data_IF_647156834341
#
_entry.id   IF_647156834341
#
_cell.length_a   1.000
_cell.length_b   1.000
_cell.length_c   1.000
_cell.angle_alpha   90.00
_cell.angle_beta   90.00
_cell.angle_gamma   90.00
#
_symmetry.space_group_name_H-M   'P 1'
#
loop_
_entity.id
_entity.type
_entity.pdbx_description
1 polymer ?
#
# COMPACT_ATOMS: atom_id res chain seq x y z
N UNK A 1 2.93 -26.64 -17.25
CA UNK A 1 2.28 -25.77 -16.14
C UNK A 1 1.67 -26.55 -15.27
N UNK A 2 2.08 -26.18 -14.19
CA UNK A 2 1.18 -26.85 -12.66
C UNK A 2 0.06 -25.74 -12.72
N UNK A 3 -0.98 -26.65 -12.68
CA UNK A 3 -2.43 -26.16 -12.69
C UNK A 3 -2.43 -25.44 -11.28
N UNK A 4 -2.26 -23.97 -11.01
CA UNK A 4 -2.46 -23.61 -9.87
C UNK A 4 -3.83 -24.17 -9.07
N UNK A 5 -3.70 -24.37 -8.25
CA UNK A 5 -5.18 -24.88 -7.16
C UNK A 5 -5.96 -23.72 -7.35
N UNK A 6 -6.01 -22.36 -7.50
CA UNK A 6 -6.91 -21.39 -7.39
C UNK A 6 -7.46 -21.79 -8.47
N UNK A 7 -7.19 -21.54 -10.20
CA UNK A 7 -8.03 -22.19 -11.28
C UNK A 7 -8.84 -23.55 -11.19
N UNK A 8 -8.18 -24.49 -10.53
CA UNK A 8 -8.53 -26.40 -9.87
C UNK A 8 -9.81 -26.04 -9.43
N UNK A 9 -10.04 -25.10 -7.94
CA UNK A 9 -11.04 -24.62 -7.13
C UNK A 9 -12.49 -23.80 -8.07
N UNK A 10 -12.09 -23.36 -8.98
CA UNK A 10 -12.57 -22.20 -9.71
C UNK A 10 -13.19 -22.92 -11.27
N UNK A 11 -12.74 -23.97 -11.45
CA UNK A 11 -13.05 -24.88 -12.45
C UNK A 11 -13.94 -25.75 -12.71
N UNK A 12 -15.08 -25.55 -11.67
CA UNK A 12 -16.40 -26.14 -11.40
C UNK A 12 -17.38 -25.21 -11.95
N UNK A 13 -17.57 -24.12 -11.45
CA UNK A 13 -17.77 -22.80 -11.95
C UNK A 13 -18.47 -22.38 -13.60
N UNK A 14 -16.53 -22.68 -14.10
CA UNK A 14 -17.04 -22.72 -15.93
C UNK A 14 -17.74 -23.93 -16.18
N UNK A 15 -17.45 -24.73 -15.67
CA UNK A 15 -18.40 -25.90 -16.53
C UNK A 15 -19.77 -25.88 -16.19
N UNK A 16 -20.01 -25.48 -14.67
CA UNK A 16 -21.83 -25.04 -14.89
C UNK A 16 -22.79 -24.18 -15.52
N UNK A 17 -21.94 -23.12 -15.87
CA UNK A 17 -21.52 -22.26 -17.14
C UNK A 17 -22.02 -22.97 -18.53
N UNK A 18 -20.73 -23.44 -18.69
CA UNK A 18 -20.73 -24.31 -20.17
C UNK A 18 -21.69 -25.22 -20.29
N UNK A 19 -22.06 -26.36 -19.41
CA UNK A 19 -23.42 -26.97 -18.97
C UNK A 19 -24.81 -26.29 -19.62
N UNK A 20 -24.45 -24.80 -18.89
CA UNK A 20 -26.02 -24.45 -19.05
C UNK A 20 -26.29 -23.58 -20.97
N UNK A 21 -24.73 -23.80 -21.35
CA UNK A 21 -24.89 -23.51 -22.80
C UNK A 21 -24.48 -21.98 -22.74
N UNK A 22 -24.24 -21.42 -22.11
CA UNK A 22 -22.93 -20.43 -21.56
C UNK A 22 -21.10 -20.22 -22.34
N UNK A 23 -20.75 -19.27 -22.56
CA UNK A 23 -19.48 -19.57 -22.89
C UNK A 23 -18.92 -18.66 -21.45
N UNK A 24 -17.87 -19.29 -20.99
CA UNK A 24 -17.12 -18.81 -19.79
C UNK A 24 -15.49 -19.03 -19.84
N UNK A 25 -14.76 -18.09 -19.19
CA UNK A 25 -13.48 -18.00 -19.50
C UNK A 25 -13.01 -17.91 -17.95
N UNK A 26 -11.83 -17.70 -17.50
CA UNK A 26 -10.91 -17.01 -16.90
C UNK A 26 -10.12 -15.99 -17.36
N UNK A 27 -10.02 -14.86 -16.90
CA UNK A 27 -9.79 -13.63 -17.41
C UNK A 27 -9.03 -12.71 -16.61
N UNK A 28 -8.37 -11.48 -17.05
CA UNK A 28 -7.48 -10.64 -16.62
C UNK A 28 -6.16 -11.22 -15.60
N UNK A 29 -6.15 -10.54 -14.42
CA UNK A 29 -4.93 -10.31 -13.79
C UNK A 29 -4.18 -12.01 -13.25
N UNK A 30 -5.30 -12.65 -13.23
CA UNK A 30 -5.06 -14.09 -12.81
C UNK A 30 -4.56 -14.89 -13.99
N UNK A 31 -5.00 -14.74 -15.01
CA UNK A 31 -4.39 -15.98 -16.11
C UNK A 31 -3.26 -15.03 -16.34
N UNK A 32 -2.38 -13.09 -16.39
CA UNK A 32 -1.52 -12.74 -16.31
C UNK A 32 -0.40 -13.26 -15.76
N UNK A 33 -0.74 -13.46 -14.21
CA UNK A 33 0.01 -14.08 -12.82
C UNK A 33 0.49 -15.44 -13.23
N UNK A 34 -0.41 -16.19 -13.45
CA UNK A 34 -0.87 -17.97 -14.35
C UNK A 34 0.95 -17.84 -15.26
N UNK A 35 0.63 -16.80 -16.35
CA UNK A 35 1.80 -17.24 -17.03
C UNK A 35 3.53 -16.52 -16.81
N UNK A 36 3.15 -15.35 -15.60
CA UNK A 36 4.69 -15.08 -15.07
C UNK A 36 4.59 -15.82 -14.02
N UNK A 37 4.29 -17.39 -13.70
CA UNK A 37 4.66 -17.93 -12.28
C UNK A 37 4.85 -17.32 -10.91
N UNK A 38 3.42 -16.14 -10.92
CA UNK A 38 3.07 -15.28 -9.47
C UNK A 38 2.11 -15.71 -8.74
N UNK A 39 2.24 -15.48 -7.74
CA UNK A 39 0.98 -15.62 -6.95
C UNK A 39 -0.38 -15.44 -7.56
N UNK A 40 -1.36 -16.32 -7.62
CA UNK A 40 -2.84 -15.78 -7.77
C UNK A 40 -3.48 -15.42 -6.50
N UNK A 41 -4.37 -14.29 -6.58
CA UNK A 41 -4.56 -14.04 -5.38
C UNK A 41 -6.73 -14.44 -5.58
N UNK A 42 -7.05 -13.90 -6.27
CA UNK A 42 -8.65 -14.00 -7.17
C UNK A 42 -8.42 -14.09 -8.63
N UNK A 43 -9.39 -15.11 -8.61
CA UNK A 43 -9.69 -15.47 -9.97
C UNK A 43 -10.93 -14.96 -10.32
N UNK A 44 -11.18 -14.38 -11.77
CA UNK A 44 -11.84 -13.22 -12.17
C UNK A 44 -12.61 -14.39 -13.01
N UNK A 45 -13.67 -14.96 -13.40
CA UNK A 45 -14.27 -15.51 -14.57
C UNK A 45 -15.50 -14.24 -15.08
N UNK A 46 -15.15 -14.57 -16.84
CA UNK A 46 -16.13 -13.62 -18.07
C UNK A 46 -16.88 -14.66 -18.37
N UNK A 47 -18.14 -14.39 -18.49
CA UNK A 47 -19.34 -15.18 -19.40
C UNK A 47 -20.22 -14.75 -20.56
N UNK A 48 -21.08 -15.45 -21.03
CA UNK A 48 -21.80 -14.54 -22.36
C UNK A 48 -23.15 -14.98 -21.53
N UNK A 49 -23.48 -15.24 -20.09
CA UNK A 49 -24.42 -15.30 -19.51
C UNK A 49 -25.15 -14.09 -19.08
N UNK A 50 -26.00 -13.37 -19.22
CA UNK A 50 -26.74 -12.43 -18.06
C UNK A 50 -26.69 -12.69 -16.55
N UNK A 51 -26.35 -11.35 -16.13
CA UNK A 51 -26.18 -11.61 -14.78
C UNK A 51 -27.42 -11.99 -13.67
N UNK A 52 -28.92 -12.14 -14.35
CA UNK A 52 -30.25 -13.00 -14.41
C UNK A 52 -30.05 -14.31 -14.10
N UNK A 53 -29.21 -15.05 -15.44
CA UNK A 53 -28.84 -16.28 -15.73
C UNK A 53 -27.68 -16.51 -14.77
N UNK A 54 -26.66 -16.31 -14.68
CA UNK A 54 -25.48 -16.28 -12.94
C UNK A 54 -26.30 -16.24 -12.29
N UNK A 55 -26.97 -15.69 -11.78
CA UNK A 55 -28.40 -16.16 -10.24
C UNK A 55 -29.35 -17.16 -10.30
N UNK A 56 -29.37 -17.58 -11.14
CA UNK A 56 -30.14 -18.33 -11.01
C UNK A 56 -29.60 -19.95 -11.41
N UNK A 57 -28.15 -19.58 -11.83
CA UNK A 57 -27.49 -21.10 -11.43
C UNK A 57 -26.61 -21.02 -10.68
N UNK A 58 -26.06 -19.92 -9.88
CA UNK A 58 -25.39 -19.76 -8.60
C UNK A 58 -26.70 -19.59 -7.42
N UNK A 59 -27.25 -20.45 -6.47
CA UNK A 59 -28.34 -20.43 -5.35
C UNK A 59 -27.45 -18.88 -4.42
N UNK A 60 -26.50 -19.24 -4.39
CA UNK A 60 -25.71 -18.79 -3.36
C UNK A 60 -24.97 -17.95 -3.77
N UNK A 61 -25.17 -16.09 -4.39
CA UNK A 61 -24.80 -14.78 -4.40
C UNK A 61 -24.91 -13.39 -4.20
N UNK A 62 -24.41 -12.32 -4.33
CA UNK A 62 -24.44 -11.26 -4.04
C UNK A 62 -24.20 -10.57 -5.11
N UNK A 63 -25.14 -9.27 -5.32
CA UNK A 63 -25.39 -8.49 -5.98
C UNK A 63 -24.37 -7.57 -5.90
N UNK A 64 -23.23 -7.61 -6.02
CA UNK A 64 -22.20 -6.45 -5.96
C UNK A 64 -22.04 -5.32 -6.95
N UNK A 65 -22.14 -5.91 -8.19
CA UNK A 65 -21.63 -4.93 -9.35
C UNK A 65 -22.96 -5.13 -10.38
N UNK A 66 -23.94 -5.63 -9.99
CA UNK A 66 -25.00 -5.83 -11.03
C UNK A 66 -25.40 -4.93 -11.85
N UNK A 67 -25.31 -3.02 -11.82
CA UNK A 67 -25.13 -2.50 -12.47
C UNK A 67 -24.19 -2.16 -13.87
N UNK A 68 -23.00 -3.64 -13.59
CA UNK A 68 -21.86 -3.74 -14.31
C UNK A 68 -21.85 -5.03 -15.03
N UNK A 69 -22.44 -5.78 -14.49
CA UNK A 69 -23.13 -7.24 -15.13
C UNK A 69 -21.75 -7.94 -14.27
N UNK A 70 -22.01 -7.83 -13.00
CA UNK A 70 -20.76 -8.67 -12.19
C UNK A 70 -21.67 -9.19 -10.98
N UNK A 71 -21.67 -10.61 -10.58
CA UNK A 71 -22.19 -10.91 -9.69
C UNK A 71 -21.31 -11.68 -8.81
N UNK A 72 -21.42 -11.93 -7.71
CA UNK A 72 -20.33 -12.12 -6.87
C UNK A 72 -20.67 -13.67 -6.07
N UNK A 73 -20.28 -14.54 -6.91
CA UNK A 73 -20.91 -15.89 -6.56
C UNK A 73 -19.99 -16.85 -5.38
N UNK A 74 -20.76 -17.36 -4.10
CA UNK A 74 -20.22 -18.22 -3.02
C UNK A 74 -20.30 -19.59 -3.50
N UNK A 75 -18.85 -20.44 -3.92
CA UNK A 75 -18.94 -21.70 -4.22
C UNK A 75 -17.90 -22.09 -3.53
N UNK A 76 -18.12 -23.28 -2.98
CA UNK A 76 -17.36 -24.33 -2.07
C UNK A 76 -16.26 -23.69 -0.77
N UNK A 77 -16.89 -22.44 -0.32
CA UNK A 77 -16.29 -21.77 0.46
C UNK A 77 -15.63 -20.47 0.76
N UNK A 78 -15.42 -20.56 -1.02
CA UNK A 78 -14.81 -19.09 -1.59
C UNK A 78 -15.75 -18.26 -2.19
N UNK A 79 -15.66 -17.04 -2.43
CA UNK A 79 -16.15 -16.18 -3.57
C UNK A 79 -15.33 -15.98 -4.53
N UNK A 80 -16.21 -15.56 -5.75
CA UNK A 80 -15.66 -15.60 -7.45
C UNK A 80 -16.86 -14.50 -7.89
N UNK A 81 -15.79 -13.36 -8.50
CA UNK A 81 -16.99 -12.31 -9.58
C UNK A 81 -16.66 -13.41 -10.88
N UNK A 82 -18.16 -13.36 -11.67
CA UNK A 82 -18.36 -13.78 -12.53
C UNK A 82 -19.15 -12.00 -13.14
N UNK A 83 -18.27 -11.85 -14.39
CA UNK A 83 -19.08 -10.83 -15.19
C UNK A 83 -19.24 -11.14 -16.27
N UNK A 84 -20.33 -10.34 -16.92
CA UNK A 84 -20.89 -10.86 -18.01
C UNK A 84 -20.30 -10.14 -19.31
N UNK A 85 -19.89 -10.92 -20.39
CA UNK A 85 -19.36 -9.82 -21.54
C UNK A 85 -19.96 -8.99 -22.23
N UNK A 86 -19.36 -7.39 -21.98
CA UNK A 86 -19.69 -6.12 -22.11
C UNK A 86 -18.87 -5.37 -22.90
N UNK A 87 -19.78 -4.40 -23.90
CA UNK A 87 -18.96 -3.17 -24.20
C UNK A 87 -19.30 -2.42 -23.68
N UNK A 88 -18.95 -1.24 -23.49
CA UNK A 88 -18.75 0.16 -23.03
C UNK A 88 -18.97 0.98 -23.99
N UNK A 89 -20.35 2.01 -23.90
CA UNK A 89 -20.36 3.44 -24.83
C UNK A 89 -19.84 4.58 -24.42
N UNK A 90 -19.71 5.23 -24.93
CA UNK A 90 -19.60 6.87 -24.59
C UNK A 90 -19.30 7.25 -23.13
N UNK A 91 -18.53 7.17 -22.04
CA UNK A 91 -18.06 7.68 -20.72
C UNK A 91 -18.38 9.22 -20.59
N UNK A 92 -19.09 9.22 -19.70
CA UNK A 92 -19.30 10.34 -19.03
C UNK A 92 -18.53 10.85 -17.95
N UNK A 93 -17.99 11.66 -17.59
CA UNK A 93 -16.86 12.39 -16.72
C UNK A 93 -15.50 10.98 -16.37
N UNK A 94 -14.91 10.74 -17.54
CA UNK A 94 -14.23 9.68 -18.08
C UNK A 94 -13.82 8.75 -16.86
N UNK A 95 -15.04 8.08 -16.39
CA UNK A 95 -15.15 6.98 -15.75
C UNK A 95 -15.92 6.00 -16.10
N UNK A 96 -17.75 6.61 -16.05
CA UNK A 96 -18.60 5.44 -16.20
C UNK A 96 -18.79 5.64 -17.62
N UNK A 97 -19.37 4.62 -17.96
CA UNK A 97 -20.01 4.42 -19.26
C UNK A 97 -20.94 4.78 -19.26
N UNK A 98 -21.82 5.75 -19.80
CA UNK A 98 -23.10 5.86 -20.47
C UNK A 98 -24.11 4.60 -20.00
N UNK A 99 -23.57 3.48 -21.07
CA UNK A 99 -24.36 2.24 -20.83
C UNK A 99 -23.41 1.18 -21.03
N UNK A 100 -24.06 0.32 -19.75
CA UNK A 100 -23.22 -0.98 -20.53
C UNK A 100 -23.99 -1.88 -21.04
N UNK A 101 -23.60 -2.44 -22.70
CA UNK A 101 -24.21 -3.21 -23.17
C UNK A 101 -23.81 -4.75 -23.31
N UNK A 102 -24.50 -6.04 -22.66
CA UNK A 102 -23.90 -7.18 -22.91
C UNK A 102 -23.94 -7.60 -24.22
N UNK A 103 -22.57 -8.42 -24.28
CA UNK A 103 -22.18 -8.77 -25.97
C UNK A 103 -22.26 -10.35 -25.76
N UNK A 104 -22.37 -11.07 -26.42
CA UNK A 104 -22.30 -12.34 -26.76
C UNK A 104 -20.32 -13.30 -27.21
N UNK A 105 -19.98 -12.20 -27.57
CA UNK A 105 -18.49 -12.40 -28.01
C UNK A 105 -17.54 -11.59 -26.89
N UNK A 106 -16.33 -12.84 -26.18
CA UNK A 106 -14.80 -12.74 -25.36
C UNK A 106 -14.05 -11.51 -26.24
N UNK A 107 -14.00 -11.88 -27.33
CA UNK A 107 -13.27 -10.28 -28.21
C UNK A 107 -13.60 -9.54 -28.19
N UNK A 108 -14.84 -8.79 -27.94
CA UNK A 108 -15.22 -7.73 -27.57
C UNK A 108 -15.26 -6.62 -25.93
N UNK A 109 -15.46 -8.42 -25.05
CA UNK A 109 -15.31 -7.94 -23.54
C UNK A 109 -13.68 -7.73 -23.74
N UNK A 110 -12.78 -8.16 -24.00
CA UNK A 110 -11.11 -8.28 -23.98
C UNK A 110 -10.25 -6.90 -24.58
N UNK A 111 -11.39 -6.42 -25.43
CA UNK A 111 -11.12 -5.24 -26.56
C UNK A 111 -11.23 -3.98 -25.40
N UNK A 112 -11.79 -3.61 -24.59
CA UNK A 112 -12.42 -2.89 -23.72
C UNK A 112 -10.65 -2.73 -22.54
N UNK A 113 -10.40 -3.52 -22.07
CA UNK A 113 -9.66 -3.85 -20.77
C UNK A 113 -8.69 -2.72 -21.68
N UNK A 114 -7.89 -2.36 -20.18
CA UNK A 114 -6.87 -1.23 -20.26
C UNK A 114 -5.88 -2.00 -20.98
N UNK A 115 -4.87 -2.87 -20.80
CA UNK A 115 -3.68 -3.38 -21.29
C UNK A 115 -3.28 -4.59 -21.69
N UNK A 116 -2.85 -5.34 -22.77
CA UNK A 116 -2.27 -6.21 -23.45
C UNK A 116 -2.19 -7.44 -22.36
N UNK A 117 -1.84 -7.00 -21.56
CA UNK A 117 -1.05 -8.17 -20.28
C UNK A 117 -1.99 -8.28 -19.69
N UNK A 118 -3.49 -7.87 -19.43
CA UNK A 118 -4.67 -8.09 -18.42
C UNK A 118 -5.87 -8.47 -19.68
N UNK A 119 -5.70 -8.69 -20.89
CA UNK A 119 -6.52 -9.36 -22.30
C UNK A 119 -6.50 -10.15 -22.43
N UNK A 120 -6.03 -11.12 -21.61
CA UNK A 120 -5.73 -12.61 -21.52
C UNK A 120 -6.89 -13.45 -21.22
N UNK A 121 -7.58 -14.23 -21.94
CA UNK A 121 -8.36 -15.32 -21.38
C UNK A 121 -8.19 -16.57 -21.58
N UNK A 122 -8.38 -17.48 -20.32
CA UNK A 122 -8.45 -18.83 -20.87
C UNK A 122 -9.44 -19.49 -20.25
N UNK A 123 -9.71 -20.80 -21.17
CA UNK A 123 -10.47 -21.56 -20.91
C UNK A 123 -10.46 -23.13 -20.11
N UNK A 124 -11.47 -23.95 -20.01
CA UNK A 124 -11.43 -25.02 -18.25
C UNK A 124 -10.48 -26.09 -18.55
N UNK A 125 -9.87 -25.88 -20.01
CA UNK A 125 -8.85 -26.84 -20.47
C UNK A 125 -7.16 -26.65 -20.41
N UNK A 126 -7.22 -25.05 -19.58
CA UNK A 126 -5.88 -24.48 -19.59
C UNK A 126 -5.37 -23.73 -20.63
N UNK A 127 -6.11 -23.36 -21.76
CA UNK A 127 -5.64 -23.32 -23.02
C UNK A 127 -5.75 -21.79 -23.03
N UNK A 128 -5.00 -21.09 -23.22
CA UNK A 128 -4.87 -19.52 -23.66
C UNK A 128 -5.32 -18.94 -24.87
N UNK A 129 -6.36 -17.94 -24.65
CA UNK A 129 -7.27 -17.00 -25.49
C UNK A 129 -6.66 -15.77 -25.39
N UNK A 130 -5.58 -15.35 -26.62
CA UNK A 130 -5.33 -14.12 -26.97
C UNK A 130 -5.22 -13.43 -28.24
N UNK A 131 -6.26 -12.24 -28.36
CA UNK A 131 -6.41 -11.80 -29.52
C UNK A 131 -5.39 -10.78 -29.69
N UNK A 132 -4.89 -9.50 -28.53
CA UNK A 132 -4.33 -9.04 -28.52
C UNK A 132 -2.48 -8.64 -28.13
N UNK A 133 -2.19 -10.06 -28.58
CA UNK A 133 -0.81 -10.59 -28.45
C UNK A 133 -0.41 -10.08 -26.74
N UNK A 134 -1.20 -10.19 -25.82
CA UNK A 134 -0.87 -10.26 -24.72
C UNK A 134 0.27 -11.15 -23.98
N UNK A 135 0.38 -12.31 -24.78
CA UNK A 135 1.79 -13.43 -24.20
C UNK A 135 2.87 -12.98 -24.81
N UNK A 136 3.16 -11.86 -25.83
CA UNK A 136 4.20 -11.79 -26.88
C UNK A 136 4.42 -10.40 -25.76
N UNK A 137 3.46 -9.66 -25.44
CA UNK A 137 3.96 -8.29 -24.55
C UNK A 137 4.38 -8.80 -22.95
N UNK A 138 4.24 -9.64 -22.38
CA UNK A 138 4.65 -10.62 -21.12
C UNK A 138 6.02 -10.83 -21.48
N UNK A 139 6.18 -11.82 -22.53
CA UNK A 139 7.58 -12.22 -22.89
C UNK A 139 8.70 -11.44 -22.82
N UNK A 140 8.23 -10.29 -23.91
CA UNK A 140 8.86 -8.70 -23.96
C UNK A 140 8.66 -7.87 -22.80
N UNK A 141 8.23 -8.04 -21.70
CA UNK A 141 8.51 -7.35 -20.44
C UNK A 141 7.16 -5.61 -20.84
N UNK A 142 6.70 -5.84 -21.49
CA UNK A 142 5.98 -4.87 -22.12
C UNK A 142 4.49 -4.34 -21.51
N UNK A 143 4.16 -3.20 -21.10
CA UNK A 143 2.96 -2.82 -20.90
C UNK A 143 2.62 -2.11 -22.07
N UNK A 144 1.13 -2.27 -22.66
CA UNK A 144 0.65 -1.95 -24.16
C UNK A 144 -0.92 -1.78 -24.17
N UNK A 145 -1.07 -0.41 -24.09
CA UNK A 145 -2.45 -0.74 -24.24
C UNK A 145 -3.13 -1.34 -25.36
N UNK A 146 -4.94 -1.73 -24.88
CA UNK A 146 -5.45 -2.68 -25.84
C UNK A 146 -5.97 -1.72 -26.67
N UNK A 147 -5.46 -1.71 -28.09
CA UNK A 147 -6.38 -0.62 -29.14
C UNK A 147 -5.11 0.34 -29.14
N UNK A 148 -6.45 1.41 -29.48
CA UNK A 148 -5.84 2.61 -29.48
C UNK A 148 -5.68 3.37 -28.20
N UNK A 149 -4.60 3.66 -27.71
CA UNK A 149 -4.20 4.05 -25.89
C UNK A 149 -5.33 5.43 -25.95
N UNK A 150 -5.15 6.14 -26.51
CA UNK A 150 -6.11 7.53 -27.03
C UNK A 150 -7.71 7.23 -26.03
N UNK A 151 -8.32 6.31 -26.75
CA UNK A 151 -8.85 5.79 -26.85
C UNK A 151 -9.42 5.08 -25.45
N UNK A 152 -8.33 4.15 -24.98
CA UNK A 152 -8.63 3.53 -23.92
C UNK A 152 -8.35 4.69 -22.33
N UNK A 153 -7.65 5.80 -22.72
CA UNK A 153 -7.59 6.80 -21.46
C UNK A 153 -8.70 7.92 -21.16
N UNK A 154 -9.66 7.97 -22.74
CA UNK A 154 -10.55 8.83 -22.52
C UNK A 154 -12.19 7.95 -22.06
N UNK A 155 -11.65 6.52 -22.38
CA UNK A 155 -12.57 5.96 -21.16
C UNK A 155 -12.55 6.13 -20.09
N UNK A 156 -11.64 5.91 -19.08
CA UNK A 156 -10.93 5.69 -18.37
C UNK A 156 -9.58 6.47 -17.75
N UNK A 157 -9.36 7.57 -17.27
CA UNK A 157 -8.20 8.00 -16.98
C UNK A 157 -7.36 7.82 -15.97
N UNK A 158 -8.10 6.70 -14.90
CA UNK A 158 -7.05 5.97 -13.72
C UNK A 158 -6.42 5.12 -14.57
N UNK A 159 -6.95 3.88 -15.63
CA UNK A 159 -5.48 3.56 -16.90
C UNK A 159 -4.29 3.62 -16.71
N UNK A 160 -4.13 5.27 -17.06
CA UNK A 160 -2.46 6.01 -17.08
C UNK A 160 -2.06 5.78 -15.74
N UNK A 161 -2.85 5.62 -14.40
CA UNK A 161 -1.92 5.07 -13.00
C UNK A 161 -1.95 3.71 -13.10
N UNK A 162 -3.12 3.20 -13.74
CA UNK A 162 -2.31 1.54 -13.55
C UNK A 162 -1.19 1.15 -14.17
N UNK A 163 -0.98 2.15 -16.12
CA UNK A 163 0.11 1.87 -16.62
C UNK A 163 1.44 2.16 -15.94
N UNK A 164 1.50 2.83 -15.23
CA UNK A 164 2.60 3.16 -14.40
C UNK A 164 3.18 2.56 -13.21
N UNK A 165 1.84 1.89 -12.44
CA UNK A 165 1.78 1.25 -11.78
C UNK A 165 2.03 -0.29 -11.83
N UNK A 166 1.65 -0.81 -12.81
CA UNK A 166 1.99 -1.84 -13.29
C UNK A 166 3.72 -2.19 -13.67
N UNK A 167 3.78 -1.01 -14.56
CA UNK A 167 5.87 -0.82 -14.58
C UNK A 167 6.44 -0.80 -13.49
N UNK A 168 5.36 -0.48 -12.25
CA UNK A 168 6.27 -0.80 -10.96
C UNK A 168 5.97 -2.21 -10.48
N UNK A 169 5.12 -2.70 -10.38
CA UNK A 169 4.77 -4.39 -10.11
C UNK A 169 5.63 -5.51 -10.82
N UNK A 170 5.64 -5.24 -11.97
CA UNK A 170 5.85 -6.62 -12.82
C UNK A 170 7.55 -6.11 -13.16
N UNK A 171 8.26 -4.72 -13.28
CA UNK A 171 9.12 -4.40 -13.52
C UNK A 171 9.09 -4.25 -15.39
N UNK A 172 8.14 -3.61 -15.57
CA UNK A 172 7.75 -3.92 -17.23
C UNK A 172 8.35 -2.59 -17.67
N UNK A 173 8.40 -2.05 -19.03
CA UNK A 173 8.77 -1.03 -19.79
C UNK A 173 7.25 -0.36 -20.04
N UNK A 174 7.07 0.42 -20.42
CA UNK A 174 5.73 1.15 -21.17
C UNK A 174 5.95 1.39 -22.19
N UNK A 175 5.44 0.74 -23.31
CA UNK A 175 5.57 0.78 -25.01
C UNK A 175 5.34 2.33 -25.35
N UNK A 176 6.18 2.67 -26.41
CA UNK A 176 6.23 4.14 -26.68
C UNK A 176 4.78 4.58 -27.34
N UNK A 177 4.22 4.32 -27.86
CA UNK A 177 2.92 5.15 -27.92
C UNK A 177 1.67 4.98 -27.33
N UNK A 178 1.81 4.01 -26.13
CA UNK A 178 1.23 4.08 -24.99
C UNK A 178 1.78 4.98 -23.88
N UNK A 179 2.96 5.14 -23.78
CA UNK A 179 3.62 6.11 -22.93
C UNK A 179 3.62 7.63 -23.66
N UNK A 180 3.60 8.09 -24.64
CA UNK A 180 3.07 9.44 -25.54
C UNK A 180 1.67 9.66 -24.92
N UNK A 181 0.80 8.84 -25.48
CA UNK A 181 -0.64 9.05 -24.99
C UNK A 181 -0.93 8.95 -23.20
N UNK A 182 -0.21 8.56 -22.09
CA UNK A 182 -0.37 8.60 -20.66
C UNK A 182 0.08 10.29 -20.76
N UNK A 183 1.14 11.01 -21.47
CA UNK A 183 1.73 12.61 -20.96
C UNK A 183 0.43 12.90 -22.00
N UNK A 184 0.37 12.90 -23.27
CA UNK A 184 -1.02 13.54 -23.68
C UNK A 184 -2.39 13.77 -23.11
N UNK A 185 -2.84 13.15 -22.23
CA UNK A 185 -4.15 12.35 -21.70
C UNK A 185 -3.63 12.98 -20.01
N UNK A 186 -2.87 13.11 -19.50
CA UNK A 186 -2.52 13.50 -18.30
C UNK A 186 -3.50 14.08 -17.53
N UNK A 187 -3.73 15.42 -18.59
CA UNK A 187 -4.72 16.36 -17.69
C UNK A 187 -6.11 15.68 -17.24
N UNK A 188 -6.57 14.23 -17.90
CA UNK A 188 -7.64 13.55 -17.64
C UNK A 188 -7.78 13.66 -15.96
N UNK A 189 -7.01 13.43 -15.62
CA UNK A 189 -6.65 12.66 -14.04
C UNK A 189 -7.55 13.57 -13.25
N UNK A 190 -7.62 15.29 -13.57
CA UNK A 190 -8.41 15.86 -12.71
C UNK A 190 -9.86 15.98 -12.30
N UNK A 191 -10.21 14.84 -13.49
CA UNK A 191 -11.86 14.18 -13.23
C UNK A 191 -11.65 12.63 -12.41
N UNK A 192 -10.50 12.26 -11.95
CA UNK A 192 -10.58 10.97 -11.23
C UNK A 192 -10.45 11.17 -10.21
N UNK A 193 -11.66 10.10 -9.29
CA UNK A 193 -11.76 10.39 -7.70
C UNK A 193 -10.04 10.11 -6.99
N UNK A 194 -10.15 10.96 -6.27
CA UNK A 194 -8.57 10.82 -5.53
C UNK A 194 -8.17 9.54 -4.48
N UNK A 195 -9.17 8.57 -3.99
CA UNK A 195 -9.53 7.82 -3.76
C UNK A 195 -9.04 6.58 -4.75
N UNK A 196 -9.44 6.61 -5.80
CA UNK A 196 -8.94 5.47 -6.92
C UNK A 196 -7.19 5.60 -6.63
N UNK A 197 -6.67 6.87 -7.17
CA UNK A 197 -5.59 7.02 -7.83
C UNK A 197 -4.84 6.73 -6.86
N UNK A 198 -5.33 6.70 -5.21
CA UNK A 198 -4.43 6.61 -3.75
C UNK A 198 -3.74 5.18 -3.66
N UNK A 199 -5.35 3.87 -4.34
CA UNK A 199 -4.76 2.54 -4.48
C UNK A 199 -3.82 2.49 -5.50
N UNK A 200 -4.29 2.99 -6.36
CA UNK A 200 -2.65 3.25 -7.52
C UNK A 200 -1.23 3.38 -7.33
N UNK A 201 -1.73 4.69 -6.53
CA UNK A 201 -0.07 5.37 -5.84
C UNK A 201 0.28 4.15 -4.76
N UNK A 202 -0.29 3.27 -3.61
CA UNK A 202 -0.18 2.57 -2.88
C UNK A 202 0.51 1.45 -3.18
N UNK A 203 0.06 0.84 -4.47
CA UNK A 203 0.32 -0.58 -5.50
C UNK A 203 2.10 -0.13 -5.83
N UNK A 204 2.18 1.17 -6.52
CA UNK A 204 3.40 1.73 -7.32
C UNK A 204 4.02 1.71 -6.27
N UNK A 205 4.29 1.72 -4.76
CA UNK A 205 4.91 2.30 -3.83
C UNK A 205 5.47 0.59 -3.65
N UNK A 206 4.97 -0.31 -3.32
CA UNK A 206 5.15 -1.58 -2.51
C UNK A 206 5.46 -2.51 -4.30
N UNK A 207 5.85 -2.35 -5.18
CA UNK A 207 6.18 -2.81 -6.80
C UNK A 207 7.70 -3.11 -6.58
N UNK A 208 7.98 -4.27 -7.61
CA UNK A 208 9.22 -5.15 -7.49
C UNK A 208 10.18 -3.71 -7.61
N UNK A 209 9.98 -3.11 -9.10
CA UNK A 209 10.88 -1.68 -9.32
C UNK A 209 9.90 -0.37 -9.14
N UNK A 210 9.25 0.21 -7.83
CA UNK A 210 9.05 1.44 -7.75
C UNK A 210 9.61 2.45 -7.97
N UNK A 211 10.89 2.82 -8.08
CA UNK A 211 11.34 3.37 -8.83
C UNK A 211 11.31 3.43 -10.49
N UNK A 212 10.99 2.62 -11.47
CA UNK A 212 10.46 2.71 -12.79
C UNK A 212 9.29 3.09 -12.76
N UNK A 213 8.28 2.62 -11.90
CA UNK A 213 6.84 3.47 -11.74
C UNK A 213 6.73 4.59 -11.19
N UNK A 214 7.88 5.25 -10.22
CA UNK A 214 7.39 6.85 -9.91
C UNK A 214 8.44 7.30 -11.22
N UNK A 215 9.60 7.27 -12.11
CA UNK A 215 10.30 7.25 -13.27
C UNK A 215 8.92 7.90 -14.09
N UNK A 216 8.39 6.96 -14.73
CA UNK A 216 7.41 7.34 -15.57
C UNK A 216 6.39 8.31 -15.03
N UNK A 217 5.73 8.10 -13.89
CA UNK A 217 4.81 9.08 -13.41
C UNK A 217 5.56 10.33 -13.38
N UNK A 218 6.67 10.51 -12.77
CA UNK A 218 7.79 12.07 -13.25
C UNK A 218 7.51 12.44 -14.89
N UNK A 219 7.83 11.10 -15.68
CA UNK A 219 8.34 11.67 -17.42
C UNK A 219 7.15 12.71 -17.65
N UNK A 220 5.83 11.47 -17.34
CA UNK A 220 4.69 11.67 -18.04
C UNK A 220 3.77 13.31 -17.53
N UNK A 221 4.62 13.88 -16.68
CA UNK A 221 3.66 14.75 -15.76
C UNK A 221 2.17 14.35 -15.13
N UNK A 222 1.99 13.38 -14.81
CA UNK A 222 0.63 12.40 -14.46
C UNK A 222 1.12 13.52 -12.70
N UNK A 223 2.00 13.63 -12.32
CA UNK A 223 2.31 14.48 -11.08
C UNK A 223 1.57 15.85 -10.95
N UNK A 224 1.40 16.24 -12.18
CA UNK A 224 1.07 18.23 -11.89
C UNK A 224 -0.57 17.40 -12.15
N UNK A 225 -1.16 16.52 -12.14
CA UNK A 225 -2.87 16.22 -11.92
C UNK A 225 -3.43 15.73 -11.01
N UNK A 226 -2.41 15.15 -9.96
CA UNK A 226 -2.41 14.05 -9.07
C UNK A 226 -2.81 15.44 -7.43
N UNK A 227 -3.57 15.13 -7.28
CA UNK A 227 -4.25 16.33 -5.84
C UNK A 227 -2.94 16.06 -4.88
N UNK A 228 -2.29 17.45 -4.29
CA UNK A 228 -1.27 17.70 -3.30
C UNK A 228 -0.08 17.45 -3.82
N UNK A 229 -0.07 16.85 -4.88
CA UNK A 229 1.49 16.29 -5.59
C UNK A 229 2.10 17.35 -6.25
N UNK A 230 1.77 18.11 -6.83
CA UNK A 230 1.90 18.82 -8.17
C UNK A 230 3.46 19.88 -7.67
N UNK A 231 3.45 19.92 -6.34
CA UNK A 231 4.84 21.01 -6.08
C UNK A 231 5.79 20.23 -5.80
N UNK A 232 5.73 19.04 -5.46
CA UNK A 232 6.72 17.79 -5.16
C UNK A 232 7.18 17.16 -5.87
N UNK A 233 7.02 17.52 -7.17
CA UNK A 233 7.98 16.61 -8.49
C UNK A 233 9.46 16.60 -8.12
N UNK A 234 10.10 18.02 -7.51
CA UNK A 234 11.37 18.17 -6.85
C UNK A 234 11.68 16.85 -5.80
N UNK A 235 10.87 16.78 -4.51
CA UNK A 235 11.22 15.54 -3.74
C UNK A 235 11.42 14.03 -4.29
N UNK A 236 10.28 13.73 -5.24
CA UNK A 236 10.25 12.35 -5.92
C UNK A 236 11.93 12.07 -6.62
N UNK A 237 12.01 13.55 -7.95
CA UNK A 237 12.95 13.06 -8.51
C UNK A 237 14.21 13.02 -7.33
N UNK A 238 14.60 13.99 -6.37
CA UNK A 238 15.44 13.61 -5.41
C UNK A 238 15.83 12.13 -4.65
N UNK A 239 14.66 11.69 -4.02
CA UNK A 239 13.90 10.39 -3.73
C UNK A 239 14.91 9.30 -4.63
N UNK A 240 14.51 9.52 -5.71
CA UNK A 240 15.07 8.39 -7.16
C UNK A 240 16.57 8.30 -6.79
N UNK A 241 16.96 9.48 -6.68
CA UNK A 241 18.32 9.89 -6.75
C UNK A 241 19.37 9.32 -5.26
N UNK A 242 18.35 9.38 -4.52
CA UNK A 242 18.47 8.93 -2.81
C UNK A 242 18.77 7.75 -2.51
N UNK A 243 17.94 6.67 -2.76
CA UNK A 243 17.32 5.64 -2.79
C UNK A 243 18.16 4.32 -4.12
N UNK A 244 18.06 3.36 -4.02
CA UNK A 244 18.65 2.25 -4.62
C UNK A 244 17.59 1.73 -5.13
N UNK A 245 17.22 1.14 -6.53
CA UNK A 245 15.91 0.68 -7.04
C UNK A 245 15.79 -1.08 -7.29
N UNK A 246 17.20 -1.33 -6.18
CA UNK A 246 17.27 -3.10 -5.60
C UNK A 246 16.95 -3.05 -4.29
N UNK A 247 16.28 -2.14 -3.85
CA UNK A 247 15.67 -1.72 -2.06
C UNK A 247 13.88 -2.14 -2.33
N UNK A 248 13.08 -2.94 -1.78
CA UNK A 248 11.98 -2.64 -2.11
C UNK A 248 11.54 -1.98 -0.82
N UNK A 249 10.36 -1.05 -1.12
CA UNK A 249 9.75 -0.07 -0.34
C UNK A 249 9.13 -1.71 0.78
N UNK A 250 8.69 -1.82 2.12
CA UNK A 250 7.84 -2.94 2.54
C UNK A 250 6.71 -2.79 2.69
N UNK A 251 5.68 -1.57 2.47
CA UNK A 251 4.64 -1.12 2.84
C UNK A 251 4.51 0.24 2.17
N UNK A 252 3.29 0.17 2.29
CA UNK A 252 2.86 1.48 1.15
C UNK A 252 2.82 3.17 2.03
N UNK A 253 2.49 2.53 3.34
CA UNK A 253 2.77 3.74 4.59
C UNK A 253 4.15 4.13 4.96
N UNK A 254 4.72 3.52 4.74
CA UNK A 254 6.48 3.74 4.75
C UNK A 254 7.14 4.49 3.92
N UNK A 255 6.63 4.06 2.27
CA UNK A 255 6.62 4.62 1.59
C UNK A 255 6.42 6.25 1.34
N UNK A 256 5.11 6.54 2.01
CA UNK A 256 4.87 7.69 2.32
C UNK A 256 5.40 8.33 3.19
N UNK A 257 5.87 7.82 4.55
CA UNK A 257 6.83 8.21 5.23
C UNK A 257 8.18 8.50 4.98
N UNK A 258 8.57 8.12 4.23
CA UNK A 258 10.10 7.98 3.68
C UNK A 258 9.78 8.88 2.61
N UNK A 259 8.81 9.61 1.50
CA UNK A 259 8.57 11.10 0.62
C UNK A 259 8.51 11.99 2.01
N UNK A 260 7.75 11.89 2.88
CA UNK A 260 7.62 13.31 4.10
C UNK A 260 8.48 13.54 4.18
N UNK A 261 9.29 12.28 5.08
CA UNK A 261 10.96 12.71 5.51
C UNK A 261 11.71 13.29 4.74
N UNK A 262 12.08 13.06 3.55
CA UNK A 262 12.34 13.61 2.44
C UNK A 262 11.99 14.97 1.80
N UNK A 263 10.71 14.69 1.77
CA UNK A 263 10.45 16.81 1.54
C UNK A 263 11.07 17.55 3.43
N UNK A 264 10.77 17.00 3.99
CA UNK A 264 11.39 17.76 5.30
C UNK A 264 12.86 18.18 5.46
N UNK A 265 13.60 16.74 4.66
CA UNK A 265 14.99 17.04 4.60
C UNK A 265 15.53 17.93 3.51
N UNK A 266 14.61 18.22 2.27
CA UNK A 266 15.02 19.80 1.39
C UNK A 266 14.52 20.74 2.09
N UNK A 267 13.69 20.94 2.46
CA UNK A 267 13.04 22.32 2.98
C UNK A 267 13.65 22.66 3.90
N UNK A 268 14.89 22.29 4.32
CA UNK A 268 15.82 22.86 5.26
C UNK A 268 15.61 22.62 6.56
N UNK A 269 14.89 21.32 6.95
CA UNK A 269 14.32 20.73 8.12
C UNK A 269 13.48 21.72 9.33
N UNK A 270 12.32 22.35 8.32
CA UNK A 270 11.65 22.84 9.19
C UNK A 270 10.77 21.89 10.56
N UNK A 271 10.82 22.75 11.14
CA UNK A 271 10.37 21.26 12.38
C UNK A 271 9.58 20.48 12.09
N UNK A 272 10.00 19.02 12.63
CA UNK A 272 8.63 18.16 13.03
C UNK A 272 7.98 18.16 12.53
N UNK A 273 6.91 19.08 13.37
CA UNK A 273 5.30 19.58 13.97
C UNK A 273 4.81 20.10 12.44
N UNK A 274 5.35 20.81 11.95
CA UNK A 274 5.09 21.37 10.37
C UNK A 274 4.80 19.85 9.69
N UNK A 275 5.98 19.18 9.79
CA UNK A 275 5.51 17.84 8.31
C UNK A 275 4.57 17.13 9.30
N UNK A 276 4.11 16.91 10.32
CA UNK A 276 3.45 15.77 10.97
C UNK A 276 2.17 16.39 10.62
N UNK A 277 1.97 17.85 10.83
CA UNK A 277 0.83 18.74 10.01
C UNK A 277 0.39 18.46 8.08
N UNK A 278 1.64 18.72 7.89
CA UNK A 278 1.07 18.43 6.40
C UNK A 278 1.24 17.00 6.00
N UNK A 279 1.23 15.32 7.03
CA UNK A 279 0.89 14.33 6.79
C UNK A 279 -0.43 14.34 7.22
N UNK A 280 -1.13 14.85 7.74
CA UNK A 280 -2.31 15.19 8.58
C UNK A 280 -3.70 15.69 7.40
N UNK A 281 -3.22 16.66 6.81
CA UNK A 281 -3.65 17.34 5.48
C UNK A 281 -3.80 16.84 4.37
N UNK A 282 -2.47 16.42 4.33
CA UNK A 282 -2.40 15.01 3.11
C UNK A 282 -3.19 13.79 3.09
N UNK A 283 -3.18 13.06 4.09
CA UNK A 283 -4.23 11.40 4.46
C UNK A 283 -5.34 12.22 4.29
N UNK A 284 -5.80 13.28 5.02
CA UNK A 284 -7.00 13.89 4.82
C UNK A 284 -7.59 13.98 3.76
N UNK A 285 -6.97 14.92 2.65
CA UNK A 285 -7.18 15.00 1.20
C UNK A 285 -7.15 13.68 0.97
N UNK A 286 -6.52 12.73 0.65
CA UNK A 286 -6.06 11.37 0.48
C UNK A 286 -7.37 10.63 0.86
N UNK A 287 -8.19 10.63 1.54
CA UNK A 287 -9.54 9.95 2.77
C UNK A 287 -8.48 8.80 2.42
N UNK A 288 -7.70 8.77 3.00
CA UNK A 288 -6.61 7.55 3.77
C UNK A 288 -7.15 7.21 4.94
N UNK A 289 -7.46 6.29 5.48
CA UNK A 289 -7.60 6.04 7.01
C UNK A 289 -7.00 6.34 8.19
N UNK A 290 -7.42 6.75 9.43
CA UNK A 290 -7.08 6.60 10.65
C UNK A 290 -5.81 5.82 10.75
N UNK A 291 -6.04 4.62 10.45
CA UNK A 291 -4.67 3.88 10.80
C UNK A 291 -3.16 4.28 9.84
N UNK A 292 -3.56 4.28 8.41
CA UNK A 292 -2.69 4.89 7.42
C UNK A 292 -2.27 5.80 8.44
N UNK A 293 -2.85 7.00 8.54
CA UNK A 293 -2.48 8.62 9.17
C UNK A 293 -1.16 8.14 10.61
N UNK A 294 -1.80 7.12 11.24
CA UNK A 294 -1.13 7.16 12.36
C UNK A 294 0.79 5.99 12.07
N UNK A 295 0.26 5.19 10.94
CA UNK A 295 1.66 4.05 10.61
C UNK A 295 1.96 5.31 9.64
N UNK A 296 2.29 6.31 9.22
CA UNK A 296 2.92 7.08 8.39
C UNK A 296 3.78 8.41 9.34
N UNK A 297 2.94 8.65 10.19
CA UNK A 297 3.49 9.34 11.78
C UNK A 297 4.76 8.59 11.92
N UNK A 298 4.09 7.75 12.81
CA UNK A 298 4.65 6.98 13.12
C UNK A 298 6.29 6.88 12.67
N UNK A 299 6.51 5.97 11.39
CA UNK A 299 7.69 6.17 10.66
C UNK A 299 8.29 6.97 10.42
N UNK A 300 7.85 8.11 9.55
CA UNK A 300 8.07 9.57 9.81
C UNK A 300 8.92 10.12 11.28
N UNK A 301 8.55 10.27 12.11
CA UNK A 301 9.06 9.79 13.77
C UNK A 301 10.46 9.36 13.77
N UNK A 302 9.84 7.80 13.10
CA UNK A 302 11.72 7.10 13.39
C UNK A 302 12.41 7.10 12.81
N UNK A 303 11.99 7.77 11.65
CA UNK A 303 13.46 8.18 10.21
C UNK A 303 13.81 9.35 11.20
N UNK A 304 12.86 10.41 11.06
CA UNK A 304 13.31 11.72 12.14
C UNK A 304 14.25 11.59 13.55
N UNK A 305 13.87 10.88 13.64
CA UNK A 305 14.86 10.46 15.29
C UNK A 305 16.04 10.11 14.77
N UNK A 306 15.82 9.17 14.07
CA UNK A 306 17.40 7.80 13.51
C UNK A 306 18.39 8.65 12.85
N UNK A 307 17.58 10.03 12.05
CA UNK A 307 18.76 10.76 11.39
C UNK A 307 19.74 11.66 12.33
N UNK A 308 19.12 11.92 13.48
CA UNK A 308 19.70 12.47 14.65
C UNK A 308 20.54 11.61 15.10
N UNK A 309 20.36 10.52 15.59
CA UNK A 309 21.15 9.43 16.78
C UNK A 309 21.85 8.54 16.01
N UNK A 310 22.73 8.14 16.36
CA UNK A 310 23.57 7.25 15.85
C UNK A 310 22.88 5.48 16.57
N UNK A 311 22.38 5.25 17.72
CA UNK A 311 22.25 4.28 18.25
C UNK A 311 21.39 4.56 18.92
N UNK A 312 20.64 3.28 19.16
CA UNK A 312 19.29 3.34 19.85
C UNK A 312 19.46 3.39 21.63
N UNK A 313 18.74 3.79 22.16
CA UNK A 313 18.77 3.64 23.91
C UNK A 313 17.73 3.00 24.01
N UNK A 314 17.40 2.56 25.74
CA UNK A 314 15.89 1.80 25.97
C UNK A 314 14.56 3.17 25.78
N UNK A 315 15.26 3.70 26.29
CA UNK A 315 14.39 5.00 26.67
C UNK A 315 13.81 5.72 25.00
N UNK A 316 14.25 5.22 24.37
CA UNK A 316 14.16 5.65 22.65
C UNK A 316 13.24 4.81 21.93
N UNK A 317 13.24 3.60 22.55
CA UNK A 317 12.52 2.51 21.88
C UNK A 317 11.38 2.40 22.59
N UNK A 318 10.88 2.54 23.96
CA UNK A 318 9.37 2.82 25.03
C UNK A 318 8.77 3.33 24.03
N UNK A 319 7.48 2.75 24.07
CA UNK A 319 6.61 3.36 23.77
C UNK A 319 6.44 2.96 21.98
N UNK A 320 7.41 2.89 21.09
CA UNK A 320 7.96 2.76 19.91
C UNK A 320 7.20 1.29 19.52
N UNK A 321 6.71 1.47 18.52
CA UNK A 321 6.33 -0.23 17.69
C UNK A 321 7.56 -0.78 17.75
N UNK A 322 7.65 -2.07 17.92
CA UNK A 322 8.97 -2.92 17.57
C UNK A 322 9.39 -3.17 15.71
N UNK A 323 8.24 -3.66 15.49
CA UNK A 323 8.04 -4.06 14.13
C UNK A 323 8.38 -2.86 13.20
N UNK A 324 8.05 -1.58 13.73
CA UNK A 324 7.99 -0.52 12.58
C UNK A 324 9.79 -0.49 12.92
N UNK A 325 10.68 -0.07 14.17
CA UNK A 325 11.62 0.13 14.46
C UNK A 325 12.38 -0.89 13.51
N UNK A 326 12.07 -2.34 13.54
CA UNK A 326 13.00 -3.46 13.01
C UNK A 326 13.03 -3.06 11.52
N UNK A 327 11.68 -2.80 11.12
CA UNK A 327 11.39 -2.44 9.55
C UNK A 327 12.38 -1.29 8.96
N UNK A 328 12.42 -0.42 9.66
CA UNK A 328 13.18 1.19 9.44
C UNK A 328 14.10 0.78 9.63
N UNK A 329 15.40 0.13 10.35
CA UNK A 329 16.74 -0.26 10.43
C UNK A 329 16.55 -1.59 9.33
N UNK A 330 15.95 -2.20 8.98
CA UNK A 330 15.94 -3.24 7.88
C UNK A 330 15.87 -2.16 6.50
N UNK A 331 15.30 -1.44 6.32
CA UNK A 331 15.30 -0.35 5.36
C UNK A 331 16.85 0.02 4.83
N UNK A 332 17.04 0.94 5.94
CA UNK A 332 18.58 1.56 5.92
C UNK A 332 19.64 0.79 5.53
N UNK A 333 19.06 -0.44 6.40
CA UNK A 333 20.54 -1.47 6.25
C UNK A 333 20.60 -1.98 5.09
N UNK A 334 19.73 -2.64 4.18
CA UNK A 334 19.41 -2.48 3.11
C UNK A 334 19.90 -1.58 1.48
N UNK A 335 19.31 -0.36 1.96
CA UNK A 335 19.98 0.37 1.56
C UNK A 335 21.56 0.87 1.28
N UNK A 336 22.49 0.48 2.78
CA UNK A 336 23.32 0.84 2.90
C UNK A 336 24.00 -0.48 2.27
N UNK A 337 23.56 -1.18 2.17
CA UNK A 337 24.16 -2.61 1.30
C UNK A 337 23.78 -2.56 -0.06
N UNK A 338 23.04 -2.04 -0.63
CA UNK A 338 22.84 -1.33 -1.76
C UNK A 338 24.40 -0.68 -2.40
N UNK A 339 24.69 0.23 -1.61
CA UNK A 339 26.02 1.24 -1.33
C UNK A 339 25.65 2.54 -1.46
N UNK A 340 24.04 2.99 -1.30
CA UNK A 340 23.76 4.34 -1.28
C UNK A 340 24.46 5.20 -0.23
N UNK A 341 25.68 5.92 -0.76
CA UNK A 341 26.06 6.94 0.11
C UNK A 341 25.50 7.75 1.39
N UNK A 342 24.32 8.41 0.79
CA UNK A 342 23.69 9.26 1.20
C UNK A 342 23.21 8.70 2.61
N UNK A 343 22.65 7.27 2.42
CA UNK A 343 22.16 6.44 3.74
C UNK A 343 23.14 6.38 4.62
N UNK A 344 24.03 5.94 4.20
CA UNK A 344 25.69 5.61 4.76
C UNK A 344 25.58 7.13 6.16
N UNK A 345 25.54 8.14 5.52
CA UNK A 345 26.30 9.63 6.04
C UNK A 345 25.48 9.82 7.13
N UNK A 346 23.44 9.86 6.66
CA UNK A 346 22.51 10.09 7.63
C UNK A 346 22.13 9.73 8.84
N UNK A 347 22.47 8.43 8.42
CA UNK A 347 21.15 7.16 9.17
C UNK A 347 22.46 6.31 9.79
N UNK A 348 23.83 6.52 9.16
CA UNK A 348 25.28 5.64 10.47
C UNK A 348 24.76 4.43 9.89
N UNK A 349 25.67 3.40 11.01
CA UNK A 349 25.31 2.20 10.67
C UNK A 349 24.05 1.91 11.05
N UNK A 350 23.27 0.48 10.79
CA UNK A 350 22.16 0.06 11.24
C UNK A 350 22.24 -0.92 11.86
N UNK A 351 21.15 -1.64 12.42
CA UNK A 351 21.68 -2.77 13.69
C UNK A 351 20.05 -3.37 13.51
N UNK A 352 19.69 -3.86 12.91
CA UNK A 352 18.61 -4.68 13.31
C UNK A 352 18.56 -5.67 14.45
N UNK A 353 19.76 -6.62 14.74
CA UNK A 353 19.97 -7.38 15.87
C UNK A 353 19.83 -6.50 17.07
N UNK A 354 20.84 -5.36 16.72
CA UNK A 354 20.45 -4.65 18.38
C UNK A 354 19.43 -3.87 18.86
N UNK A 355 18.39 -3.67 17.46
CA UNK A 355 17.29 -3.51 18.33
C UNK A 355 16.45 -4.25 18.94
N UNK A 356 16.26 -6.01 18.32
CA UNK A 356 15.97 -6.85 19.10
C UNK A 356 16.10 -7.18 20.55
N UNK A 357 17.72 -7.44 20.74
CA UNK A 357 18.39 -7.42 22.24
C UNK A 357 17.89 -6.30 22.69
N UNK A 358 17.75 -5.10 22.32
CA UNK A 358 17.67 -3.81 22.92
C UNK A 358 15.89 -4.07 23.81
N UNK A 359 15.11 -4.30 22.50
CA UNK A 359 13.35 -4.88 23.44
C UNK A 359 13.38 -6.04 24.07
N UNK A 360 14.19 -6.54 24.59
CA UNK A 360 14.30 -8.18 25.30
C UNK A 360 15.17 -7.50 26.35
N UNK A 361 15.30 -6.16 26.49
CA UNK A 361 16.44 -5.49 27.25
C UNK A 361 15.05 -4.55 28.52
N UNK A 362 14.24 -3.96 27.64
CA UNK A 362 12.93 -3.22 28.47
C UNK A 362 12.37 -3.99 29.66
N UNK A 363 13.05 -3.18 30.83
CA UNK A 363 13.03 -3.54 32.05
C UNK A 363 10.53 -3.68 31.86
N UNK A 364 9.89 -2.50 31.54
CA UNK A 364 8.35 -2.56 30.93
C UNK A 364 7.97 -2.15 30.00
N UNK A 365 7.38 -2.78 29.48
CA UNK A 365 6.34 -2.63 28.07
C UNK A 365 5.63 -1.48 28.11
N UNK A 366 5.12 -1.25 29.08
CA UNK A 366 4.03 -0.66 29.30
C UNK A 366 3.78 0.20 30.73
N UNK A 367 3.43 1.14 31.01
CA UNK A 367 2.74 2.19 32.34
C UNK A 367 2.18 0.99 33.45
N UNK A 368 1.53 -0.04 33.14
CA UNK A 368 0.78 -1.31 33.39
C UNK A 368 1.62 -2.40 34.12
N UNK A 369 2.96 -2.02 33.79
CA UNK A 369 3.44 -3.23 34.28
C UNK A 369 4.87 -2.48 34.98
N UNK A 370 4.69 -1.22 35.95
CA UNK A 370 5.23 -0.52 36.96
C UNK A 370 4.71 -1.74 38.42
N UNK A 371 5.30 -2.02 38.98
CA UNK A 371 5.23 -2.04 40.25
C UNK A 371 4.62 -1.79 41.79
N UNK A 372 4.07 -0.62 40.94
CA UNK A 372 3.26 0.41 41.51
C UNK A 372 2.05 0.66 40.57
N UNK A 373 1.07 1.12 41.51
CA UNK A 373 0.00 2.14 40.70
C UNK A 373 -1.07 2.81 41.48
N UNK A 374 -1.82 3.51 40.16
CA UNK A 374 -2.32 4.62 41.30
C UNK A 374 -3.19 4.71 42.48
N UNK A 375 -3.25 3.49 43.33
CA UNK A 375 -4.15 3.05 43.92
C UNK A 375 -2.74 3.23 45.23
N UNK A 376 -1.56 2.36 44.85
CA UNK A 376 -0.78 2.27 46.12
C UNK A 376 -0.53 3.48 46.12
N UNK A 377 0.07 4.80 45.47
CA UNK A 377 0.12 5.92 45.36
C UNK A 377 -0.71 6.66 46.35
N UNK A 378 -1.93 6.31 46.01
CA UNK A 378 -3.21 7.27 47.06
C UNK A 378 -2.50 6.78 48.17
N UNK A 379 -2.58 5.52 48.66
CA UNK A 379 -2.30 4.89 50.23
C UNK A 379 -1.01 5.43 50.78
N UNK A 380 -0.07 5.40 50.18
CA UNK A 380 1.29 5.28 50.40
C UNK A 380 1.82 7.21 50.88
N UNK A 381 1.09 7.64 49.73
CA UNK A 381 1.75 9.21 49.32
C UNK A 381 0.47 10.46 49.71
N UNK A 382 -0.42 9.74 49.65
CA UNK A 382 -1.97 10.61 49.57
C UNK A 382 -1.60 12.24 48.94
N UNK A 383 -1.34 12.19 47.90
CA UNK A 383 -0.54 13.66 47.45
C UNK A 383 -2.28 13.88 47.03
N UNK A 384 -2.27 15.37 47.16
CA UNK A 384 -3.60 16.21 47.56
C UNK A 384 -3.79 16.70 46.31
N UNK A 385 -3.89 16.54 45.11
CA UNK A 385 -4.67 16.49 43.82
C UNK A 385 -4.15 14.84 42.61
N UNK A 386 -5.11 14.66 42.10
CA UNK A 386 -5.31 13.01 42.18
C UNK A 386 -4.61 13.26 40.29
N UNK A 387 -4.09 14.73 39.75
CA UNK A 387 -3.23 14.88 38.57
C UNK A 387 -1.64 14.32 38.87
N UNK A 388 -1.80 14.48 40.32
CA UNK A 388 -0.17 14.00 40.40
C UNK A 388 0.20 12.88 40.41
N UNK A 389 -0.80 12.04 40.65
CA UNK A 389 -0.85 10.36 40.61
C UNK A 389 -0.18 10.22 39.31
N UNK A 390 -1.06 10.25 38.35
CA UNK A 390 -0.55 10.51 36.71
C UNK A 390 0.58 11.13 36.45
N UNK A 391 1.50 12.21 36.70
CA UNK A 391 2.56 12.69 36.73
C UNK A 391 3.60 11.85 38.17
N UNK A 392 3.34 11.52 38.91
CA UNK A 392 4.26 10.45 39.46
C UNK A 392 4.59 9.26 38.62
N UNK A 393 3.54 8.54 38.12
CA UNK A 393 3.46 7.34 37.27
C UNK A 393 4.06 6.96 36.28
N UNK A 394 4.04 8.47 35.63
CA UNK A 394 5.12 8.87 34.37
C UNK A 394 6.25 9.53 34.96
N UNK A 395 6.77 9.62 35.65
CA UNK A 395 8.02 10.19 36.35
C UNK A 395 8.88 8.34 37.11
N UNK A 396 7.93 7.37 37.11
CA UNK A 396 8.54 6.43 37.83
C UNK A 396 8.44 5.88 36.59
N UNK A 397 7.92 5.59 35.51
CA UNK A 397 8.00 4.92 34.30
C UNK A 397 8.90 5.06 33.45
N UNK A 398 9.32 6.87 33.66
CA UNK A 398 10.32 7.12 32.73
C UNK A 398 11.90 6.81 33.71
N UNK A 399 12.30 6.52 34.75
CA UNK A 399 13.25 5.87 35.50
C UNK A 399 13.35 5.19 35.55
N UNK A 400 12.33 3.74 35.42
CA UNK A 400 11.95 2.30 35.31
C UNK A 400 12.87 2.15 33.81
N UNK A 401 12.65 2.54 32.68
CA UNK A 401 12.82 2.29 31.65
C UNK A 401 14.84 2.93 31.36
N UNK A 402 14.34 4.20 31.98
CA UNK A 402 15.88 4.66 32.36
C UNK A 402 16.84 3.67 33.16
N UNK A 403 16.56 2.75 33.58
CA UNK A 403 17.75 1.99 34.45
C UNK A 403 18.00 2.35 35.95
N UNK A 404 17.06 4.09 36.38
CA UNK A 404 17.65 4.53 37.29
C UNK A 404 17.25 3.94 38.59
N UNK A 405 15.96 3.33 38.40
CA UNK A 405 15.65 2.57 39.58
C UNK A 405 14.85 1.21 38.98
N UNK A 406 15.05 -0.22 39.76
CA UNK A 406 14.65 -1.38 39.55
C UNK A 406 13.19 -1.19 39.82
N UNK A 407 12.40 -2.18 39.09
CA UNK A 407 10.64 -2.13 39.07
C UNK A 407 10.92 -3.06 40.30
N UNK A 408 10.84 -2.34 41.42
CA UNK A 408 10.09 -3.11 42.80
C UNK A 408 9.65 -2.15 43.53
N UNK A 409 8.38 -2.45 44.01
CA UNK A 409 7.71 -1.53 44.96
C UNK A 409 8.05 -0.70 45.62
N UNK A 410 8.68 -1.39 46.66
CA UNK A 410 9.95 -0.52 47.76
C UNK A 410 10.83 0.10 47.18
N UNK A 411 11.15 -0.03 45.95
CA UNK A 411 12.46 0.99 45.24
C UNK A 411 11.48 1.79 44.99
N UNK A 412 10.70 1.99 44.27
CA UNK A 412 9.69 2.88 43.59
C UNK A 412 9.21 3.75 44.23
N UNK A 413 8.79 3.54 45.85
CA UNK A 413 8.21 4.30 46.99
C UNK A 413 9.77 5.18 47.50
N UNK A 414 11.03 4.69 47.29
CA UNK A 414 11.70 5.22 47.97
C UNK A 414 12.62 6.12 47.11
N UNK A 415 12.36 5.89 45.84
CA UNK A 415 12.58 6.86 44.86
C UNK A 415 11.56 7.90 44.29
N UNK A 416 10.50 8.18 44.71
CA UNK A 416 9.76 9.28 44.87
C UNK A 416 10.29 10.10 45.84
N UNK A 417 9.90 9.57 47.18
CA UNK A 417 10.34 10.20 48.48
C UNK A 417 11.98 11.09 48.13
N UNK A 418 12.98 10.40 47.56
CA UNK A 418 13.99 11.34 47.11
C UNK A 418 14.06 12.29 46.24
N UNK A 419 13.19 12.44 45.20
CA UNK A 419 12.77 13.20 44.20
C UNK A 419 11.49 14.07 44.28
N UNK A 420 10.78 14.09 45.07
CA UNK A 420 9.93 14.65 45.78
C UNK A 420 10.07 16.16 45.34
N UNK A 421 10.95 16.86 45.20
CA UNK A 421 10.84 18.02 45.07
C UNK A 421 10.75 18.14 43.21
N UNK A 422 11.14 17.27 42.78
CA UNK A 422 11.14 17.64 41.24
C UNK A 422 9.98 17.49 40.95
N UNK A 423 9.13 16.64 41.40
CA UNK A 423 8.09 15.90 41.09
C UNK A 423 6.66 17.44 41.53
N UNK A 424 7.46 18.22 41.89
CA UNK A 424 6.25 19.29 43.01
C UNK A 424 6.11 20.27 41.54
N UNK A 425 7.65 20.35 40.94
CA UNK A 425 8.05 21.52 39.54
C UNK A 425 7.34 20.99 38.51
N UNK A 426 6.59 20.00 38.45
CA UNK A 426 6.37 19.45 37.31
C UNK A 426 4.26 19.23 37.08
#
# INVERSE_FOLDING_TARGET
MTNSQEFTKAAPIIHTLKEAGYEAYFVGGAVRDLLLDLPIHDVDIATSAYPAEVQALFPRHFDVGLDHGTIMVWFEGETYEITTFRTESTYQDYRRPDKVTFVQNLEEDLLRRDFTINALAMNSDYEIIDYFHGQKDLADQVIRAVGNPHDRFNEDGLRMMRGVRFASQLDFNIEPETLAAIAENAGILVHIAVERIAVEMNKLWIGVNWHKGLIYFLETDLIQYVPYLADYKAVFTDLLGYTSDQVQIPNENFGWALFFWRAFQLNGREDLPTIQQQVRQFTKAWKMSNQAQKDILAYLDILAYRAQTAEWTLVDLYGRDRDQLVLVEAFIEAQQVAGQEDFVTIFKTANVQAIHALFDQLPIQSLRDLALNGQDIIQEINPENKRAIGQMLQFLEQAVVAQDVVNERAALLAYLDTHHDQINEI
#
